data_IF_844533837501
#
_entry.id   IF_844533837501
#
_cell.length_a   1.000
_cell.length_b   1.000
_cell.length_c   1.000
_cell.angle_alpha   90.00
_cell.angle_beta   90.00
_cell.angle_gamma   90.00
#
_symmetry.space_group_name_H-M   'P 1'
#
loop_
_entity.id
_entity.type
_entity.pdbx_description
1 polymer ?
#
# COMPACT_ATOMS: atom_id res chain seq x y z
N UNK A 1 -6.52 -12.22 15.54
CA UNK A 1 -6.45 -11.56 13.65
C UNK A 1 -4.91 -11.77 13.05
N UNK A 2 -4.94 -11.92 12.15
CA UNK A 2 -3.37 -12.49 11.29
C UNK A 2 -3.54 -11.00 10.43
N UNK A 3 -2.34 -11.19 9.36
CA UNK A 3 -2.41 -10.31 8.39
C UNK A 3 -2.99 -10.76 7.67
N UNK A 4 -3.40 -11.79 6.95
CA UNK A 4 -4.57 -12.42 6.09
C UNK A 4 -6.21 -11.67 6.36
N UNK A 5 -6.21 -11.32 7.73
CA UNK A 5 -7.50 -11.33 7.98
C UNK A 5 -7.73 -9.55 8.36
N UNK A 6 -6.35 -8.97 8.15
CA UNK A 6 -6.72 -7.42 8.34
C UNK A 6 -6.22 -7.26 7.03
N UNK A 7 -6.26 -7.35 5.90
CA UNK A 7 -5.95 -7.38 4.48
C UNK A 7 -7.28 -8.31 4.05
N UNK A 8 -7.82 -8.85 3.86
CA UNK A 8 -9.71 -9.02 3.84
C UNK A 8 -10.51 -7.88 4.34
N UNK A 9 -10.13 -7.32 5.55
CA UNK A 9 -10.71 -6.72 5.82
C UNK A 9 -10.64 -4.97 5.26
N UNK A 10 -9.10 -4.66 4.57
CA UNK A 10 -8.73 -3.68 3.70
C UNK A 10 -8.96 -3.90 2.28
N UNK A 11 -9.45 -5.20 1.76
CA UNK A 11 -9.81 -5.29 0.63
C UNK A 11 -11.33 -4.68 -0.05
N UNK A 12 -10.94 -3.83 -1.32
CA UNK A 12 -12.18 -2.89 -1.47
C UNK A 12 -11.35 -2.13 -2.26
N UNK A 13 -12.46 -0.82 -2.72
CA UNK A 13 -11.62 0.51 -3.26
C UNK A 13 -11.81 1.45 -2.42
N UNK A 14 -10.54 2.10 -2.40
CA UNK A 14 -10.25 3.32 -1.88
C UNK A 14 -9.90 4.27 -2.23
N UNK A 15 -10.62 5.60 -2.06
CA UNK A 15 -10.06 6.61 -2.77
C UNK A 15 -8.86 7.82 -2.18
N UNK A 16 -8.89 8.70 -1.82
CA UNK A 16 -7.90 9.52 -0.84
C UNK A 16 -7.20 10.77 -1.45
N UNK A 17 -6.57 11.28 -0.39
CA UNK A 17 -5.56 12.15 -0.68
C UNK A 17 -3.72 11.61 -0.55
N UNK A 18 -2.70 11.44 -1.46
CA UNK A 18 -1.50 11.20 -1.39
C UNK A 18 -0.99 12.35 -0.73
N UNK A 19 0.05 12.94 0.25
CA UNK A 19 0.91 13.78 0.50
C UNK A 19 1.91 13.31 0.64
N UNK A 20 3.15 14.32 -0.20
CA UNK A 20 4.06 14.10 0.04
C UNK A 20 4.86 15.26 1.51
N UNK A 21 5.33 14.72 1.98
CA UNK A 21 6.41 16.18 3.07
C UNK A 21 7.72 15.52 3.04
N UNK A 22 8.43 16.72 2.96
CA UNK A 22 9.78 16.70 3.25
C UNK A 22 9.52 16.16 5.01
N UNK A 23 11.01 15.76 5.87
CA UNK A 23 11.35 15.72 7.22
C UNK A 23 11.28 16.34 8.21
N UNK A 24 10.36 17.79 8.05
CA UNK A 24 10.86 19.15 8.17
C UNK A 24 8.21 19.25 8.81
N UNK A 25 8.28 18.34 7.32
CA UNK A 25 6.32 18.47 7.57
C UNK A 25 6.10 19.31 6.96
N UNK A 26 6.85 20.11 5.82
CA UNK A 26 6.40 20.71 4.62
C UNK A 26 6.07 20.19 3.22
N UNK A 27 4.98 20.54 3.05
CA UNK A 27 4.28 19.52 1.56
C UNK A 27 4.99 19.69 0.50
N UNK A 28 5.37 18.76 -0.10
CA UNK A 28 6.11 19.00 -0.99
C UNK A 28 5.02 18.49 -2.28
N UNK A 29 4.30 17.82 -2.21
CA UNK A 29 3.36 17.17 -3.59
C UNK A 29 2.01 16.83 -2.80
N UNK A 30 0.80 17.11 -3.00
CA UNK A 30 -0.40 16.85 -2.61
C UNK A 30 -1.25 16.43 -4.23
N UNK A 31 -2.32 15.00 -3.78
CA UNK A 31 -2.88 14.94 -5.27
C UNK A 31 -3.42 13.56 -5.15
N UNK A 32 -4.97 13.64 -5.27
CA UNK A 32 -5.61 12.47 -5.50
C UNK A 32 -5.24 11.10 -5.75
N UNK A 33 -5.51 10.02 -5.01
CA UNK A 33 -5.06 8.82 -5.38
C UNK A 33 -6.28 7.52 -4.98
N UNK A 34 -6.04 6.55 -5.77
CA UNK A 34 -7.04 5.23 -5.85
C UNK A 34 -6.61 4.37 -5.60
N UNK A 35 -6.69 3.63 -4.31
CA UNK A 35 -5.92 2.16 -4.40
C UNK A 35 -7.46 1.14 -4.61
N UNK A 36 -6.82 0.07 -4.91
CA UNK A 36 -8.03 -1.35 -4.76
C UNK A 36 -6.96 -2.27 -4.38
N UNK A 37 -7.75 -3.05 -3.15
CA UNK A 37 -6.91 -4.38 -2.99
C UNK A 37 -7.80 -5.63 -2.87
N UNK A 38 -7.67 -6.41 -3.03
CA UNK A 38 -8.49 -7.13 -3.16
C UNK A 38 -7.24 -9.00 -2.58
N UNK A 39 -8.04 -9.92 -2.05
CA UNK A 39 -8.16 -10.96 -1.75
C UNK A 39 -8.68 -12.39 -2.18
N UNK A 40 -8.19 -13.18 -2.52
CA UNK A 40 -8.69 -14.40 -3.45
C UNK A 40 -7.88 -15.19 -2.65
N UNK A 41 -8.60 -16.23 -1.82
CA UNK A 41 -8.12 -17.41 -1.17
C UNK A 41 -6.50 -16.93 -0.47
N UNK A 42 -5.38 -17.02 -0.78
CA UNK A 42 -3.83 -16.63 -0.67
C UNK A 42 -3.86 -15.81 -1.46
N UNK A 43 -4.28 -15.57 -2.27
CA UNK A 43 -3.65 -14.19 -3.15
C UNK A 43 -3.93 -12.79 -3.04
N UNK A 44 -3.12 -12.35 -2.92
CA UNK A 44 -3.16 -10.42 -2.49
C UNK A 44 -3.07 -10.09 -3.74
N UNK A 45 -4.03 -8.96 -4.18
CA UNK A 45 -3.72 -7.97 -5.33
C UNK A 45 -4.30 -6.74 -5.02
N UNK A 46 -3.11 -5.74 -5.66
CA UNK A 46 -3.57 -4.21 -5.30
C UNK A 46 -2.89 -3.15 -6.81
N UNK A 47 -3.98 -2.57 -7.18
CA UNK A 47 -4.00 -1.65 -7.56
C UNK A 47 -3.47 -0.33 -7.38
N UNK A 48 -2.50 0.46 -7.24
CA UNK A 48 -2.68 2.13 -7.12
C UNK A 48 -2.25 3.06 -8.34
N UNK A 49 -3.50 3.41 -8.52
CA UNK A 49 -3.46 5.19 -9.58
C UNK A 49 -3.23 6.14 -8.55
N UNK A 50 -2.53 6.77 -9.22
CA UNK A 50 -1.69 8.48 -8.61
C UNK A 50 -2.36 9.43 -9.92
N UNK A 51 -2.91 10.16 -9.42
CA UNK A 51 -3.74 11.23 -10.26
C UNK A 51 -3.23 13.02 -10.08
N UNK A 52 -2.13 13.06 -10.43
CA UNK A 52 -0.64 14.00 -10.49
C UNK A 52 -2.04 15.06 -11.43
N UNK A 53 -2.51 16.46 -10.94
CA UNK A 53 -2.35 17.19 -12.10
C UNK A 53 -1.75 17.70 -12.90
N UNK A 54 -2.22 17.95 -14.42
CA UNK A 54 -1.16 17.77 -15.84
C UNK A 54 -0.47 16.67 -15.94
N UNK A 55 -0.48 15.62 -15.66
CA UNK A 55 0.17 14.21 -15.82
C UNK A 55 -1.38 13.13 -15.91
N UNK A 56 -0.66 12.35 -17.06
CA UNK A 56 -1.38 11.31 -17.46
C UNK A 56 -1.44 10.42 -15.78
N UNK A 57 -2.87 9.45 -15.89
CA UNK A 57 -2.29 8.55 -14.38
C UNK A 57 -1.55 7.52 -14.17
N UNK A 58 -0.56 7.76 -13.25
CA UNK A 58 0.68 6.38 -12.86
C UNK A 58 -0.23 5.77 -12.47
N UNK A 59 -0.42 4.14 -12.69
CA UNK A 59 -0.75 3.00 -12.16
C UNK A 59 0.37 2.25 -11.90
N UNK A 60 0.25 1.62 -10.45
CA UNK A 60 0.83 0.61 -9.82
C UNK A 60 0.21 -0.75 -9.90
N UNK A 61 0.93 -1.90 -10.17
CA UNK A 61 0.31 -3.25 -9.69
C UNK A 61 1.39 -4.25 -8.63
N UNK A 62 0.44 -4.66 -7.43
CA UNK A 62 1.25 -4.60 -6.80
C UNK A 62 0.73 -6.43 -6.32
N UNK A 63 1.43 -7.57 -5.77
CA UNK A 63 0.92 -8.96 -5.92
C UNK A 63 1.91 -9.78 -4.85
N UNK A 64 1.19 -10.21 -3.83
CA UNK A 64 1.70 -11.19 -2.51
C UNK A 64 0.97 -12.03 -2.86
N UNK A 65 1.29 -13.59 -1.78
CA UNK A 65 0.99 -14.76 -1.35
C UNK A 65 0.61 -14.40 0.26
N UNK A 66 -0.44 -14.53 1.00
CA UNK A 66 -1.01 -14.36 2.25
C UNK A 66 -1.21 -15.35 2.77
N UNK A 67 -0.66 -16.01 3.90
CA UNK A 67 -1.25 -17.32 4.37
C UNK A 67 -1.25 -16.94 5.68
N UNK A 68 -2.18 -16.72 7.01
CA UNK A 68 -1.92 -16.70 8.19
C UNK A 68 -1.02 -15.14 8.65
N UNK A 69 -0.28 -15.09 8.94
CA UNK A 69 1.25 -14.03 9.14
C UNK A 69 2.20 -13.82 7.98
N UNK A 70 2.15 -15.20 6.88
CA UNK A 70 3.25 -15.15 6.20
C UNK A 70 2.58 -14.09 5.11
N UNK A 71 4.09 -13.18 5.08
CA UNK A 71 3.65 -12.58 3.75
C UNK A 71 4.69 -13.24 2.69
N UNK A 72 4.74 -13.17 1.35
CA UNK A 72 5.63 -13.37 0.02
C UNK A 72 5.27 -12.75 -0.92
N UNK A 73 6.11 -11.36 -1.42
CA UNK A 73 5.99 -10.65 -2.43
C UNK A 73 6.28 -11.43 -3.43
N UNK A 74 5.53 -11.26 -3.79
CA UNK A 74 5.65 -12.30 -6.15
C UNK A 74 5.95 -11.26 -6.93
N UNK A 75 6.48 -9.88 -6.16
CA UNK A 75 6.74 -9.06 -7.58
C UNK A 75 8.28 -8.92 -7.69
N UNK A 76 8.93 -8.57 -8.90
CA UNK A 76 10.23 -8.35 -9.69
C UNK A 76 10.71 -7.17 -9.50
N UNK A 77 9.60 -6.02 -9.06
CA UNK A 77 10.19 -4.69 -9.15
C UNK A 77 10.53 -4.58 -7.51
N UNK A 78 10.26 -5.01 -6.63
CA UNK A 78 10.06 -4.59 -5.27
C UNK A 78 10.28 -5.73 -3.96
N UNK A 79 11.11 -5.81 -2.88
CA UNK A 79 11.19 -6.74 -1.71
C UNK A 79 10.54 -6.35 -0.81
N UNK A 80 9.53 -6.93 0.28
CA UNK A 80 9.50 -6.63 0.97
C UNK A 80 9.57 -7.65 2.52
N UNK A 81 8.96 -7.27 3.73
CA UNK A 81 8.39 -7.79 4.78
C UNK A 81 7.10 -7.20 5.50
N UNK A 82 6.39 -8.34 5.77
CA UNK A 82 5.29 -7.54 6.60
C UNK A 82 5.50 -8.06 8.43
N UNK A 83 5.25 -6.44 9.18
CA UNK A 83 4.55 -7.57 10.49
C UNK A 83 3.44 -7.04 11.00
N UNK A 84 2.58 -7.51 12.16
CA UNK A 84 1.67 -6.31 12.76
C UNK A 84 2.20 -5.84 14.19
N UNK A 85 1.62 -5.28 14.18
CA UNK A 85 1.77 -4.19 15.43
C UNK A 85 0.51 -4.31 16.09
N UNK A 86 -0.13 -5.09 17.22
CA UNK A 86 -0.53 -6.00 17.81
C UNK A 86 -1.74 -6.37 17.18
N UNK A 87 -3.40 -5.36 17.25
CA UNK A 87 -4.32 -5.79 16.82
C UNK A 87 -4.48 -4.57 16.02
N UNK A 88 -4.12 -3.21 16.01
CA UNK A 88 -4.17 -2.15 15.67
C UNK A 88 -3.53 -1.85 14.44
N UNK A 89 -2.60 -2.20 13.63
CA UNK A 89 -1.89 -1.76 12.65
C UNK A 89 -1.06 -2.86 12.19
N UNK A 90 -1.20 -2.52 10.60
CA UNK A 90 0.04 -3.41 9.74
C UNK A 90 1.41 -2.85 9.72
N UNK A 91 2.42 -3.01 9.67
CA UNK A 91 3.68 -2.73 9.19
C UNK A 91 4.37 -2.75 8.31
N UNK A 92 4.44 -2.44 6.97
CA UNK A 92 5.44 -3.17 5.65
C UNK A 92 6.63 -2.13 5.41
N UNK A 93 7.65 -3.27 5.43
CA UNK A 93 8.90 -2.81 5.29
C UNK A 93 9.13 -3.35 3.67
N UNK A 94 9.77 -2.33 2.58
CA UNK A 94 9.43 -2.46 1.30
C UNK A 94 10.75 -1.80 0.71
N UNK A 95 11.22 -2.05 -0.08
CA UNK A 95 11.82 -0.75 -1.02
C UNK A 95 11.90 -1.76 -2.71
N UNK A 96 12.74 -0.94 -3.55
CA UNK A 96 12.59 -0.97 -4.54
C UNK A 96 13.52 -1.53 -5.50
N UNK A 97 13.80 -2.67 -6.26
CA UNK A 97 15.39 -3.38 -7.13
C UNK A 97 15.63 -2.10 -7.47
N UNK A 98 15.25 -1.05 -8.31
CA UNK A 98 15.92 -0.09 -8.97
C UNK A 98 16.51 1.25 -8.41
N UNK A 99 16.22 1.33 -7.08
CA UNK A 99 16.42 2.11 -6.08
C UNK A 99 17.15 1.68 -4.64
N UNK A 100 18.18 0.66 -4.61
CA UNK A 100 18.36 0.16 -3.59
C UNK A 100 18.80 1.19 -2.51
N UNK A 101 18.77 1.99 -2.83
CA UNK A 101 19.35 2.97 -1.51
C UNK A 101 18.33 3.72 -0.81
N UNK A 102 16.72 3.54 -1.15
CA UNK A 102 15.43 3.83 -0.81
C UNK A 102 14.84 2.64 -0.13
N UNK A 103 14.53 3.08 1.47
CA UNK A 103 13.70 2.05 2.27
C UNK A 103 12.31 2.51 2.75
N UNK A 104 11.25 1.83 2.56
CA UNK A 104 10.09 2.26 3.41
C UNK A 104 9.84 1.97 4.24
N UNK A 105 9.50 2.39 5.46
CA UNK A 105 8.51 1.44 6.52
C UNK A 105 7.15 2.20 6.75
N UNK A 106 6.18 1.90 6.06
CA UNK A 106 4.73 1.80 5.81
C UNK A 106 3.79 1.55 7.32
N UNK A 107 2.98 2.19 8.08
CA UNK A 107 2.24 1.50 9.22
C UNK A 107 0.88 2.30 8.18
N UNK A 108 0.05 1.04 8.31
CA UNK A 108 -1.54 1.36 7.48
C UNK A 108 -2.39 0.83 8.88
N UNK A 109 -3.09 1.47 9.08
CA UNK A 109 -4.24 1.72 10.19
C UNK A 109 -5.69 1.67 9.21
N UNK A 110 -6.87 0.36 9.56
CA UNK A 110 -7.81 0.70 8.52
C UNK A 110 -8.31 0.92 9.85
N UNK A 111 -9.69 1.88 9.59
CA UNK A 111 -10.79 1.94 11.13
C UNK A 111 -11.95 1.91 10.22
N UNK A 112 -12.78 0.91 9.97
CA UNK A 112 -13.77 0.62 8.84
C UNK A 112 -13.76 1.18 8.08
N UNK A 113 -14.56 2.34 7.55
CA UNK A 113 -14.25 2.78 5.76
C UNK A 113 -13.96 3.85 5.59
N UNK A 114 -12.79 4.10 6.64
CA UNK A 114 -11.55 5.21 6.97
C UNK A 114 -10.02 4.25 7.42
N UNK A 115 -8.94 5.01 6.62
CA UNK A 115 -7.70 4.30 6.92
C UNK A 115 -6.89 5.63 6.59
N UNK A 116 -5.78 5.38 7.42
CA UNK A 116 -4.83 5.80 7.41
C UNK A 116 -3.32 5.59 7.41
N UNK A 117 -2.49 5.82 6.02
CA UNK A 117 -1.32 4.92 5.77
C UNK A 117 0.12 6.20 5.71
N UNK A 118 0.86 6.01 6.45
CA UNK A 118 2.29 6.68 6.84
C UNK A 118 3.32 5.93 6.48
N UNK A 119 4.36 6.47 5.57
CA UNK A 119 5.58 5.77 5.14
C UNK A 119 6.39 6.69 5.54
N UNK A 120 7.66 5.99 6.02
CA UNK A 120 8.78 7.13 6.26
C UNK A 120 9.68 6.31 5.34
N UNK A 121 10.29 7.37 4.25
CA UNK A 121 11.59 7.24 3.41
C UNK A 121 12.78 7.54 4.09
N UNK A 122 13.81 6.27 4.06
CA UNK A 122 14.94 6.27 4.12
C UNK A 122 15.80 6.28 2.89
N UNK A 123 16.88 7.20 2.30
CA UNK A 123 17.49 7.42 1.63
C UNK A 123 18.94 7.21 2.85
N UNK A 124 19.42 6.16 2.20
CA UNK A 124 20.94 5.93 2.99
C UNK A 124 21.05 5.99 4.38
N UNK A 125 20.06 5.11 4.99
CA UNK A 125 19.46 5.33 6.09
C UNK A 125 18.99 6.33 7.16
N UNK A 126 18.83 7.85 6.38
CA UNK A 126 18.39 9.33 6.74
C UNK A 126 17.23 9.42 6.26
N UNK A 127 16.47 9.77 6.99
CA UNK A 127 15.13 10.10 6.75
C UNK A 127 15.10 10.92 5.92
N UNK A 128 14.31 11.06 4.59
CA UNK A 128 14.32 11.73 3.20
C UNK A 128 13.21 12.53 3.22
N UNK A 129 12.53 11.70 3.27
CA UNK A 129 10.23 11.84 3.01
C UNK A 129 9.59 11.30 4.20
N UNK A 130 8.58 12.02 4.05
CA UNK A 130 7.45 11.29 4.72
C UNK A 130 6.30 11.27 3.82
N UNK A 131 5.16 10.21 3.68
CA UNK A 131 4.17 10.22 2.85
C UNK A 131 3.20 9.81 3.77
N UNK A 132 1.64 10.85 3.55
CA UNK A 132 0.64 10.70 4.36
C UNK A 132 -0.50 10.37 3.37
N UNK A 133 -1.36 9.39 3.74
CA UNK A 133 -2.70 8.68 2.88
C UNK A 133 -3.50 8.30 3.71
N UNK A 134 -4.49 9.55 3.55
CA UNK A 134 -5.83 9.90 3.66
C UNK A 134 -6.67 9.03 3.02
N UNK A 135 -7.47 7.39 3.03
CA UNK A 135 -8.74 7.22 2.08
C UNK A 135 -9.78 6.47 2.92
N UNK A 136 -10.67 6.92 2.05
CA UNK A 136 -12.17 6.32 1.91
C UNK A 136 -12.23 5.38 1.84
N UNK A 137 -13.08 4.21 2.04
CA UNK A 137 -13.50 3.09 1.13
C UNK A 137 -14.80 3.67 0.20
N UNK A 138 -15.05 3.48 -1.16
CA UNK A 138 -15.61 3.52 -2.00
C UNK A 138 -17.04 1.95 -1.47
N UNK A 139 -18.00 2.65 -1.45
CA UNK A 139 -19.44 1.66 -1.31
C UNK A 139 -19.78 1.09 -2.47
N UNK A 140 -19.59 -0.45 -2.47
CA UNK A 140 -20.43 -1.20 -3.40
C UNK A 140 -19.07 -1.23 -4.69
N UNK A 141 -17.95 -0.50 -4.92
CA UNK A 141 -17.17 0.21 -5.40
C UNK A 141 -16.04 -2.01 -6.08
N UNK A 142 -16.06 -2.30 -6.62
CA UNK A 142 -15.37 -4.00 -6.83
C UNK A 142 -13.58 -3.48 -7.25
N UNK A 143 -12.86 -4.06 -6.31
CA UNK A 143 -11.44 -4.05 -7.40
C UNK A 143 -11.19 -5.01 -8.68
N UNK A 144 -10.67 -3.93 -9.50
CA UNK A 144 -9.95 -4.87 -10.92
C UNK A 144 -9.04 -6.31 -10.73
N UNK A 145 -10.41 -7.06 -11.43
CA UNK A 145 -9.35 -8.26 -11.59
C UNK A 145 -8.44 -8.03 -12.53
N UNK A 146 -7.30 -7.90 -12.28
CA UNK A 146 -5.79 -7.74 -13.39
C UNK A 146 -4.92 -8.81 -13.53
N UNK A 147 -5.37 -9.71 -12.14
CA UNK A 147 -4.47 -11.24 -11.96
C UNK A 147 -5.54 -12.00 -12.04
N UNK A 148 -5.27 -13.74 -12.31
CA UNK A 148 -6.31 -14.29 -12.44
C UNK A 148 -4.95 -15.50 -12.14
N UNK A 149 -4.62 -16.42 -10.81
CA UNK A 149 -3.91 -17.42 -10.42
C UNK A 149 -4.13 -18.59 -11.49
N UNK A 150 -3.29 -18.91 -11.81
CA UNK A 150 -2.91 -20.50 -12.54
C UNK A 150 -3.79 -21.63 -12.03
N UNK A 151 -4.52 -22.09 -12.70
CA UNK A 151 -5.15 -23.03 -11.83
C UNK A 151 -6.75 -23.07 -11.13
N UNK A 152 -7.23 -21.59 -11.42
CA UNK A 152 -8.56 -21.18 -10.75
C UNK A 152 -9.91 -22.05 -11.44
#
# INVERSE_FOLDING_TARGET
>A
MTIADILRDMSGVWEGTYTVLAPDGTVLERYPSRQEGRMEGTDWTEKVVYLREGAEPAVRHYRAIVDGDSVEFVDTEMWGATARAGDQAIVFTFGWNDRPQERIVEMSMPTGDYRTRLWQHFEDGALSRLTVIEERRIPGAEPERWYVPAGA
#
